data_IF_977010266437
#
_entry.id   IF_977010266437
#
_cell.length_a   1.000
_cell.length_b   1.000
_cell.length_c   1.000
_cell.angle_alpha   90.00
_cell.angle_beta   90.00
_cell.angle_gamma   90.00
#
_symmetry.space_group_name_H-M   'P 1'
#
loop_
_entity.id
_entity.type
_entity.pdbx_description
1 polymer ?
#
# COMPACT_ATOMS: atom_id res chain seq x y z
N UNK A 1 -13.12 8.43 -5.44
CA UNK A 1 -12.65 8.50 -4.29
C UNK A 1 -12.64 10.15 -3.51
N UNK A 2 -12.45 10.52 -2.43
CA UNK A 2 -12.74 11.52 -1.71
C UNK A 2 -11.80 11.14 -0.96
N UNK A 3 -10.97 12.81 -0.62
CA UNK A 3 -9.86 12.95 -0.24
C UNK A 3 -10.11 13.17 0.66
N UNK A 4 -9.28 13.25 2.63
CA UNK A 4 -9.55 13.41 3.86
C UNK A 4 -8.18 14.35 4.04
N UNK A 5 -8.81 15.04 5.18
CA UNK A 5 -7.35 16.02 6.06
C UNK A 5 -6.74 15.87 6.58
N UNK A 6 -7.10 14.19 6.61
CA UNK A 6 -6.28 13.15 7.98
C UNK A 6 -5.11 13.11 7.60
N UNK A 7 -4.86 12.76 5.94
CA UNK A 7 -3.75 11.98 5.84
C UNK A 7 -2.73 12.85 4.67
N UNK A 8 -1.56 12.71 3.82
CA UNK A 8 -1.74 13.31 2.84
C UNK A 8 -2.17 12.23 1.66
N UNK A 9 -2.05 13.05 0.63
CA UNK A 9 -2.97 12.47 -0.43
C UNK A 9 -2.17 11.44 -1.33
N UNK A 10 -0.88 11.60 -1.38
CA UNK A 10 -0.36 10.28 -1.86
C UNK A 10 -0.70 9.00 -1.24
N UNK A 11 -0.58 8.96 0.09
CA UNK A 11 -0.63 7.87 0.88
C UNK A 11 -2.34 7.38 0.69
N UNK A 12 -3.03 8.26 0.85
CA UNK A 12 -5.13 7.75 0.41
C UNK A 12 -4.65 7.06 -0.94
N UNK A 13 -3.76 7.19 -1.75
CA UNK A 13 -3.75 6.95 -3.07
C UNK A 13 -2.79 5.99 -3.16
N UNK A 14 -1.98 5.82 -2.57
CA UNK A 14 -1.66 3.89 -1.52
C UNK A 14 -2.15 3.24 -1.12
N UNK A 15 -3.32 3.71 -0.28
CA UNK A 15 -3.85 2.76 0.62
C UNK A 15 -5.49 2.69 -0.78
N UNK A 16 -5.68 2.83 -1.09
CA UNK A 16 -6.52 3.05 -2.11
C UNK A 16 -6.27 1.75 -2.81
N UNK A 17 -5.02 1.86 -4.11
CA UNK A 17 -4.68 0.44 -4.75
C UNK A 17 -4.17 -0.35 -3.59
N UNK A 18 -3.93 -0.33 -2.85
CA UNK A 18 -3.34 -1.78 -1.97
C UNK A 18 -5.02 -2.39 -1.48
N UNK A 19 -5.91 -1.55 -1.29
CA UNK A 19 -6.64 -2.00 -0.99
C UNK A 19 -7.60 -3.19 -2.18
N UNK A 20 -7.57 -2.37 -3.64
CA UNK A 20 -7.89 -2.86 -4.42
C UNK A 20 -7.04 -4.20 -4.38
N UNK A 21 -6.01 -4.37 -4.91
CA UNK A 21 -4.63 -5.92 -4.47
C UNK A 21 -5.35 -6.57 -3.52
N UNK A 22 -5.66 -6.00 -2.63
CA UNK A 22 -5.93 -7.25 -1.20
C UNK A 22 -7.07 -7.89 -1.67
N UNK A 23 -7.81 -6.96 -2.06
CA UNK A 23 -9.43 -7.36 -2.39
C UNK A 23 -9.50 -8.05 -4.17
N UNK A 24 -8.53 -8.34 -4.52
CA UNK A 24 -8.84 -9.19 -5.64
C UNK A 24 -9.10 -8.95 -7.16
N UNK A 25 -9.45 -7.16 -7.13
CA UNK A 25 -9.99 -6.04 -8.15
C UNK A 25 -8.94 -6.55 -8.73
N UNK A 26 -7.80 -5.91 -8.42
CA UNK A 26 -6.00 -5.68 -9.09
C UNK A 26 -5.79 -6.94 -8.64
N UNK A 27 -5.57 -7.78 -9.86
CA UNK A 27 -4.63 -9.17 -9.68
C UNK A 27 -3.58 -8.93 -10.05
N UNK A 28 -2.51 -9.88 -9.60
CA UNK A 28 -1.13 -10.37 -10.41
C UNK A 28 -0.77 -10.09 -11.85
N UNK A 29 -0.21 -8.88 -12.06
CA UNK A 29 -0.05 -8.96 -13.46
C UNK A 29 -0.71 -7.95 -14.43
N UNK A 30 -1.64 -7.28 -13.76
CA UNK A 30 -2.86 -6.03 -14.24
C UNK A 30 -2.15 -4.56 -14.45
N UNK A 31 -2.24 -4.43 -15.16
CA UNK A 31 -1.49 -3.18 -15.37
C UNK A 31 -1.94 -1.73 -14.79
N UNK A 32 -0.87 -1.19 -13.81
CA UNK A 32 -1.72 0.08 -13.42
C UNK A 32 -1.91 1.44 -13.92
N UNK A 33 -3.00 2.66 -13.74
CA UNK A 33 -2.91 3.84 -14.53
C UNK A 33 -1.34 4.30 -14.57
N UNK A 34 -0.79 5.05 -15.10
CA UNK A 34 0.38 5.62 -15.13
C UNK A 34 0.47 6.97 -14.12
N UNK A 35 1.63 7.50 -13.98
CA UNK A 35 1.76 8.72 -12.71
C UNK A 35 0.80 9.59 -13.53
N UNK A 36 1.19 9.78 -15.09
CA UNK A 36 0.24 10.94 -15.28
C UNK A 36 -1.41 11.02 -15.52
N UNK A 37 -1.62 9.28 -15.89
CA UNK A 37 -3.45 8.90 -15.74
C UNK A 37 -3.85 9.25 -14.34
N UNK A 38 -2.88 8.96 -12.84
CA UNK A 38 -3.16 9.24 -11.57
C UNK A 38 -3.85 10.60 -11.58
N UNK A 39 -2.23 11.60 -11.98
CA UNK A 39 -2.61 12.93 -11.44
C UNK A 39 -3.82 13.38 -12.32
N UNK A 40 -4.20 13.00 -13.73
CA UNK A 40 -5.14 13.66 -14.34
C UNK A 40 -6.85 13.46 -13.41
N UNK A 41 -6.83 11.62 -13.19
CA UNK A 41 -7.68 11.45 -12.50
C UNK A 41 -8.44 11.47 -11.48
N UNK A 42 -7.23 12.37 -10.15
CA UNK A 42 -7.45 12.93 -8.89
C UNK A 42 -7.53 14.25 -9.28
N UNK A 43 -7.01 15.07 -10.02
CA UNK A 43 -6.83 16.07 -10.36
C UNK A 43 -5.63 16.52 -9.13
N UNK A 44 -4.56 16.00 -9.43
CA UNK A 44 -2.68 16.06 -8.18
C UNK A 44 -1.86 16.35 -9.00
N UNK A 45 -0.51 17.02 -8.61
CA UNK A 45 0.60 16.98 -9.04
C UNK A 45 0.82 15.48 -9.01
N UNK A 46 1.87 15.78 -10.52
CA UNK A 46 2.21 14.31 -10.93
C UNK A 46 3.19 13.70 -10.31
N UNK A 47 3.62 14.87 -9.50
CA UNK A 47 4.83 14.30 -8.15
C UNK A 47 4.21 13.46 -7.05
N UNK A 48 2.89 13.97 -6.88
CA UNK A 48 2.51 13.66 -5.75
C UNK A 48 1.73 11.78 -6.31
N UNK A 49 1.44 11.51 -7.28
CA UNK A 49 0.93 10.59 -8.00
C UNK A 49 2.52 9.74 -8.23
N UNK A 50 3.45 10.14 -8.34
CA UNK A 50 4.68 9.66 -8.79
C UNK A 50 5.17 8.62 -7.07
N UNK A 51 4.90 9.73 -6.49
CA UNK A 51 4.99 9.25 -4.94
C UNK A 51 4.23 8.31 -4.27
N UNK A 52 3.26 8.13 -4.70
CA UNK A 52 2.25 7.17 -4.00
C UNK A 52 2.31 5.65 -4.87
N UNK A 53 2.64 5.94 -6.55
CA UNK A 53 3.43 4.87 -6.80
C UNK A 53 4.71 4.44 -6.34
N UNK A 54 5.56 5.11 -6.01
CA UNK A 54 6.98 4.41 -5.74
C UNK A 54 6.75 4.00 -4.11
N UNK A 55 6.20 4.25 -3.48
CA UNK A 55 5.60 3.52 -2.03
C UNK A 55 4.94 2.03 -2.33
N UNK A 56 4.19 2.03 -3.43
CA UNK A 56 3.59 0.44 -3.85
C UNK A 56 5.25 -0.46 -4.59
N UNK A 57 5.68 0.33 -4.73
CA UNK A 57 6.83 -0.47 -5.37
C UNK A 57 7.60 -0.84 -4.06
N UNK A 58 7.92 0.10 -3.49
CA UNK A 58 8.82 -0.12 -1.85
C UNK A 58 8.18 -1.14 -0.94
N UNK A 59 7.02 -1.35 -1.14
CA UNK A 59 5.96 -2.35 0.17
C UNK A 59 5.95 -3.75 -0.64
N UNK A 60 6.16 -3.60 -2.00
CA UNK A 60 6.38 -4.88 -3.03
C UNK A 60 4.52 -5.46 -3.14
N UNK A 61 3.90 -4.37 -3.48
CA UNK A 61 2.46 -4.38 -4.10
C UNK A 61 2.59 -4.29 -5.50
N UNK A 62 3.75 -3.39 -6.15
CA UNK A 62 3.74 -3.29 -7.81
C UNK A 62 5.05 -3.12 -7.80
N UNK A 63 5.03 -3.47 -9.17
CA UNK A 63 6.46 -3.76 -10.00
C UNK A 63 6.75 -2.79 -10.98
N UNK A 64 7.78 -1.64 -11.50
CA UNK A 64 8.30 -0.53 -12.46
C UNK A 64 8.72 -1.54 -13.17
N UNK A 65 8.28 -1.51 -14.82
CA UNK A 65 9.07 -2.05 -15.49
C UNK A 65 9.53 -0.97 -16.48
N UNK A 66 10.76 -0.47 -16.85
CA UNK A 66 10.85 0.29 -18.08
C UNK A 66 10.55 0.86 -19.04
N UNK A 67 9.69 1.96 -19.50
CA UNK A 67 9.13 2.08 -20.98
C UNK A 67 7.57 1.20 -21.00
N UNK A 68 7.48 0.36 -19.97
CA UNK A 68 5.79 -0.68 -20.13
C UNK A 68 4.75 0.26 -18.49
N UNK A 69 5.72 0.65 -17.98
CA UNK A 69 4.80 1.04 -16.63
C UNK A 69 4.63 0.61 -15.11
N UNK A 70 3.65 0.52 -14.46
CA UNK A 70 3.61 -0.31 -13.11
C UNK A 70 2.67 -1.28 -13.83
N UNK A 71 2.79 -2.45 -12.60
CA UNK A 71 2.23 -4.00 -13.02
C UNK A 71 2.00 -4.24 -11.45
N UNK A 72 0.84 -4.80 -11.10
CA UNK A 72 0.91 -5.57 -10.00
C UNK A 72 1.70 -7.06 -9.77
N UNK A 73 2.91 -7.03 -8.76
CA UNK A 73 3.69 -7.96 -8.60
C UNK A 73 3.01 -8.61 -7.51
N UNK A 74 3.62 -10.19 -8.19
CA UNK A 74 2.95 -11.87 -7.85
C UNK A 74 2.71 -11.14 -5.97
N UNK A 75 1.90 -12.01 -5.47
CA UNK A 75 2.27 -11.57 -3.46
C UNK A 75 3.14 -12.95 -3.38
N UNK A 76 3.93 -12.94 -2.97
CA UNK A 76 4.41 -13.94 -2.21
C UNK A 76 3.96 -14.22 -1.19
N UNK A 77 3.89 -15.64 -0.62
CA UNK A 77 3.23 -15.90 0.46
C UNK A 77 4.88 -15.26 1.75
N UNK A 78 5.67 -14.80 1.48
CA UNK A 78 6.66 -14.54 2.43
C UNK A 78 6.81 -12.81 2.59
N UNK A 79 6.15 -12.21 1.54
CA UNK A 79 5.65 -11.31 1.32
C UNK A 79 4.65 -10.62 2.83
N UNK A 80 3.75 -11.84 3.17
CA UNK A 80 2.60 -11.66 3.71
C UNK A 80 3.41 -11.35 5.58
N UNK A 81 4.18 -12.24 5.93
CA UNK A 81 5.42 -12.12 7.06
C UNK A 81 6.19 -10.42 6.72
N UNK A 82 6.41 -10.01 5.97
CA UNK A 82 7.48 -8.85 5.98
C UNK A 82 6.35 -7.71 5.66
N UNK A 83 5.31 -8.06 5.82
CA UNK A 83 4.01 -6.77 5.90
C UNK A 83 3.16 -6.86 6.91
N UNK A 84 3.45 -7.95 7.75
CA UNK A 84 3.27 -8.13 9.45
C UNK A 84 4.30 -7.68 10.12
N UNK A 85 5.24 -7.92 10.09
CA UNK A 85 6.41 -7.47 10.57
C UNK A 85 6.53 -5.79 10.95
N UNK A 86 6.36 -5.00 9.20
CA UNK A 86 6.84 -4.03 9.19
C UNK A 86 5.41 -2.87 9.97
N UNK A 87 4.13 -4.08 9.61
CA UNK A 87 2.87 -3.11 11.13
C UNK A 87 3.29 -3.32 12.22
N UNK A 88 3.80 -3.99 12.72
CA UNK A 88 4.21 -4.39 14.10
C UNK A 88 5.24 -3.25 14.45
N UNK A 89 6.52 -3.40 13.55
CA UNK A 89 7.45 -2.26 14.10
C UNK A 89 6.57 -0.80 13.93
N UNK A 90 6.17 -0.49 13.01
CA UNK A 90 5.44 0.93 13.18
C UNK A 90 4.38 1.11 14.78
N UNK A 91 3.49 -0.27 15.15
CA UNK A 91 2.93 0.19 15.94
C UNK A 91 3.85 0.19 17.54
N UNK A 92 4.97 -0.62 17.19
CA UNK A 92 5.99 -0.54 18.25
C UNK A 92 6.15 1.12 18.48
N UNK A 93 6.96 1.54 17.04
CA UNK A 93 7.40 3.10 16.89
C UNK A 93 6.59 3.71 17.83
N UNK A 94 5.17 3.73 17.52
CA UNK A 94 4.32 4.46 18.53
C UNK A 94 4.00 4.53 19.89
N UNK A 95 4.57 3.46 20.57
CA UNK A 95 4.43 3.52 21.63
C UNK A 95 3.79 2.24 22.65
N UNK A 96 3.17 1.63 21.33
CA UNK A 96 2.68 0.17 21.88
C UNK A 96 3.31 -0.46 21.73
N UNK A 97 3.53 -1.68 23.18
CA UNK A 97 4.06 -2.57 23.82
C UNK A 97 4.12 -4.01 23.40
N UNK A 98 5.03 -4.97 23.34
CA UNK A 98 4.64 -5.84 22.30
C UNK A 98 3.85 -7.11 23.56
N UNK A 99 3.51 -6.75 24.35
CA UNK A 99 2.98 -7.32 25.16
C UNK A 99 1.18 -6.98 25.25
N UNK A 100 1.26 -5.35 24.69
CA UNK A 100 -0.10 -5.46 24.42
C UNK A 100 -0.35 -5.62 23.01
N UNK A 101 0.41 -5.94 22.14
CA UNK A 101 -0.07 -6.78 20.52
C UNK A 101 -0.57 -8.16 21.15
N UNK A 102 0.33 -8.83 21.61
CA UNK A 102 0.31 -10.42 21.93
C UNK A 102 -1.39 -10.23 22.73
N UNK A 103 -1.13 -9.70 23.62
CA UNK A 103 -2.34 -10.22 24.58
C UNK A 103 -3.76 -9.65 23.71
N UNK A 104 -3.87 -8.90 22.89
CA UNK A 104 -4.98 -8.61 22.03
C UNK A 104 -4.88 -10.09 21.04
N UNK A 105 -4.23 -10.11 20.40
CA UNK A 105 -4.26 -11.19 19.28
C UNK A 105 -4.41 -12.64 19.96
N UNK A 106 -4.23 -12.60 21.30
CA UNK A 106 -5.10 -13.85 22.15
C UNK A 106 -6.25 -13.81 22.54
N UNK A 107 -6.57 -11.99 23.17
CA UNK A 107 -8.09 -11.95 23.07
C UNK A 107 -8.94 -12.33 21.89
N UNK A 108 -8.37 -12.13 20.44
CA UNK A 108 -9.37 -12.31 19.27
C UNK A 108 -9.22 -13.79 19.02
N UNK A 109 -8.09 -14.22 18.93
CA UNK A 109 -8.01 -16.07 18.32
C UNK A 109 -8.40 -16.94 19.37
N UNK A 110 -9.65 -16.71 19.73
CA UNK A 110 -10.53 -17.61 20.80
C UNK A 110 -11.69 -17.70 19.66
#
# INVERSE_FOLDING_TARGET
>A
MEFTSNKPIYIQIKEYYMNLIDCGVLKEGDEMPSVREIALIYGINPNTAQRALSLLVEEGYLQNIPKKGFFVKKVDPNNKEKIIKAAIDNLLASGVSKEEIINYLNKEGK
#
